data_IF_380975704747
#
_entry.id   IF_380975704747
#
_cell.length_a   1.000
_cell.length_b   1.000
_cell.length_c   1.000
_cell.angle_alpha   90.00
_cell.angle_beta   90.00
_cell.angle_gamma   90.00
#
_symmetry.space_group_name_H-M   'P 1'
#
loop_
_entity.id
_entity.type
_entity.pdbx_description
1 polymer ?
#
# COMPACT_ATOMS: atom_id res chain seq x y z
N UNK A 1 -3.67 12.54 13.92
CA UNK A 1 -3.58 11.50 12.42
C UNK A 1 -4.29 10.67 12.60
N UNK A 2 -5.49 9.99 12.80
CA UNK A 2 -6.06 8.68 12.85
C UNK A 2 -5.53 7.42 12.14
N UNK A 3 -5.75 6.45 12.57
CA UNK A 3 -5.18 5.22 11.77
C UNK A 3 -6.40 4.75 11.27
N UNK A 4 -6.91 4.42 10.19
CA UNK A 4 -7.43 3.95 9.20
C UNK A 4 -7.37 2.67 8.87
N UNK A 5 -8.18 1.55 9.52
CA UNK A 5 -7.57 0.46 9.10
C UNK A 5 -8.40 0.01 7.65
N UNK A 6 -7.76 -0.74 6.84
CA UNK A 6 -8.16 -0.62 5.35
C UNK A 6 -8.94 -2.05 4.96
N UNK A 7 -8.38 -2.79 6.64
CA UNK A 7 -8.53 -4.54 5.85
C UNK A 7 -7.71 -5.44 7.22
N UNK A 8 -9.19 -6.26 7.55
CA UNK A 8 -9.14 -6.95 8.96
C UNK A 8 -8.68 -8.32 8.61
N UNK A 9 -7.80 -9.15 8.92
CA UNK A 9 -8.06 -10.78 8.96
C UNK A 9 -8.34 -11.50 10.01
N UNK A 10 -8.93 -12.84 9.97
CA UNK A 10 -9.58 -13.67 10.86
C UNK A 10 -8.02 -14.50 11.31
N UNK A 11 -7.19 -14.61 12.75
CA UNK A 11 -6.07 -15.26 13.00
C UNK A 11 -6.82 -16.47 13.48
N UNK A 12 -7.01 -17.84 12.82
CA UNK A 12 -7.08 -19.16 13.17
C UNK A 12 -5.45 -19.60 13.38
N UNK A 13 -5.24 -20.40 14.90
CA UNK A 13 -3.63 -20.81 15.00
C UNK A 13 -2.83 -19.73 14.77
N UNK A 14 -1.39 -20.36 13.50
CA UNK A 14 -0.59 -19.26 13.12
C UNK A 14 -1.10 -18.77 11.81
N UNK A 15 -2.03 -19.35 11.19
CA UNK A 15 -2.75 -18.56 10.29
C UNK A 15 -3.60 -17.83 9.72
N UNK A 16 -3.51 -16.48 8.76
CA UNK A 16 -4.58 -15.12 8.62
C UNK A 16 -5.34 -15.28 7.57
N UNK A 17 -6.14 -15.32 7.87
CA UNK A 17 -7.66 -15.47 6.73
C UNK A 17 -7.83 -13.97 6.16
N UNK A 18 -7.56 -14.06 5.21
CA UNK A 18 -8.09 -12.33 4.69
C UNK A 18 -9.86 -12.74 4.26
N UNK A 19 -10.37 -12.02 4.88
CA UNK A 19 -11.74 -11.69 4.69
C UNK A 19 -12.45 -10.87 3.85
N UNK A 20 -12.27 -10.84 2.77
CA UNK A 20 -12.65 -9.79 1.78
C UNK A 20 -13.28 -10.26 0.49
N UNK A 21 -13.85 -9.52 -0.34
CA UNK A 21 -14.63 -9.50 -1.25
C UNK A 21 -13.86 -8.86 -2.86
N UNK A 22 -13.65 -9.77 -3.89
CA UNK A 22 -12.79 -8.53 -4.89
C UNK A 22 -13.91 -8.14 -5.61
N UNK A 23 -13.76 -6.66 -5.23
CA UNK A 23 -14.78 -5.79 -6.25
C UNK A 23 -13.72 -5.61 -7.60
N UNK A 24 -14.86 -6.32 -8.62
CA UNK A 24 -13.89 -6.62 -10.06
C UNK A 24 -14.57 -4.89 -10.48
N UNK A 25 -13.82 -3.66 -10.18
CA UNK A 25 -13.68 -2.46 -10.42
C UNK A 25 -13.20 -2.18 -11.97
N UNK A 26 -13.35 -1.75 -13.14
CA UNK A 26 -12.68 -0.95 -14.04
C UNK A 26 -11.49 -0.29 -13.87
N UNK A 27 -10.04 -0.63 -13.91
CA UNK A 27 -9.73 0.39 -12.91
C UNK A 27 -9.44 1.64 -14.56
N UNK A 28 -9.93 2.80 -14.16
CA UNK A 28 -10.26 3.63 -14.74
C UNK A 28 -8.54 4.58 -14.70
N UNK A 29 -7.99 4.31 -15.74
CA UNK A 29 -6.49 5.42 -15.56
C UNK A 29 -6.68 6.27 -16.07
N UNK A 30 -6.87 7.49 -15.22
CA UNK A 30 -7.17 8.83 -14.97
C UNK A 30 -6.48 9.46 -15.31
N UNK A 31 -5.98 9.49 -17.16
CA UNK A 31 -5.70 10.69 -17.60
C UNK A 31 -6.94 11.77 -17.88
N UNK A 32 -7.15 12.43 -17.17
CA UNK A 32 -8.03 13.49 -17.08
C UNK A 32 -7.36 14.36 -17.38
N UNK A 33 -8.15 15.20 -18.76
CA UNK A 33 -7.86 15.74 -19.19
C UNK A 33 -7.34 17.50 -18.71
N UNK A 34 -6.36 18.12 -19.32
CA UNK A 34 -6.33 19.18 -18.71
C UNK A 34 -7.15 20.06 -19.17
N UNK A 35 -7.68 21.23 -18.26
CA UNK A 35 -8.76 22.59 -18.75
C UNK A 35 -8.25 23.22 -17.67
N UNK A 36 -7.45 24.49 -18.10
CA UNK A 36 -6.97 25.78 -17.21
C UNK A 36 -8.07 26.22 -16.43
N UNK A 37 -7.91 25.15 -14.94
CA UNK A 37 -8.88 25.87 -14.22
C UNK A 37 -7.71 25.83 -12.67
N UNK A 38 -7.79 26.64 -11.85
CA UNK A 38 -7.01 27.07 -10.35
C UNK A 38 -6.73 25.62 -9.59
N UNK A 39 -7.77 24.70 -9.44
CA UNK A 39 -8.27 23.54 -8.88
C UNK A 39 -6.98 22.38 -10.07
N UNK A 40 -6.77 22.94 -11.15
CA UNK A 40 -5.92 21.98 -12.29
C UNK A 40 -4.09 22.30 -12.23
N UNK A 41 -3.90 23.86 -11.66
CA UNK A 41 -2.61 23.85 -10.73
C UNK A 41 -2.18 22.92 -10.13
N UNK A 42 -2.76 22.82 -9.07
CA UNK A 42 -2.41 22.18 -7.55
C UNK A 42 -2.46 20.77 -8.00
N UNK A 43 -3.27 20.23 -8.95
CA UNK A 43 -3.04 18.90 -9.12
C UNK A 43 -1.58 18.19 -10.07
N UNK A 44 -1.86 19.24 -11.17
CA UNK A 44 -0.53 19.22 -11.83
C UNK A 44 1.16 19.34 -11.24
N UNK A 45 1.10 20.52 -10.03
CA UNK A 45 2.08 20.06 -9.31
C UNK A 45 2.05 18.98 -8.57
N UNK A 46 1.15 18.27 -7.60
CA UNK A 46 1.13 17.29 -7.05
C UNK A 46 1.77 15.92 -7.59
N UNK A 47 1.10 16.03 -8.85
CA UNK A 47 1.99 14.98 -9.96
C UNK A 47 3.08 15.31 -10.10
N UNK A 48 3.47 16.22 -10.32
CA UNK A 48 5.07 16.23 -11.10
C UNK A 48 6.17 16.54 -10.00
N UNK A 49 5.73 16.83 -9.04
CA UNK A 49 6.32 16.57 -7.37
C UNK A 49 6.07 15.12 -6.95
N UNK A 50 6.04 14.09 -7.50
CA UNK A 50 5.78 12.78 -6.95
C UNK A 50 5.05 12.74 -6.07
N UNK A 51 3.56 13.13 -6.40
CA UNK A 51 2.40 13.31 -5.35
C UNK A 51 2.55 13.62 -3.85
N UNK A 52 2.86 15.33 -3.74
CA UNK A 52 3.38 15.77 -3.13
C UNK A 52 2.16 16.28 -2.18
N UNK A 53 2.03 16.51 -0.89
CA UNK A 53 1.07 16.83 -0.18
C UNK A 53 0.33 18.23 0.12
N UNK A 54 -0.89 18.29 0.00
CA UNK A 54 -1.55 19.51 0.43
C UNK A 54 -0.35 20.95 0.82
N UNK A 55 0.13 20.23 1.99
CA UNK A 55 0.25 20.92 3.20
C UNK A 55 1.72 21.43 2.32
N UNK A 56 2.50 20.78 1.57
CA UNK A 56 3.79 21.25 0.81
C UNK A 56 4.06 21.56 -0.12
N UNK A 57 2.68 21.35 -1.05
CA UNK A 57 2.37 22.53 -1.79
C UNK A 57 2.10 24.19 -1.42
N UNK A 58 1.49 24.33 -0.43
CA UNK A 58 0.97 25.30 -0.11
C UNK A 58 2.13 26.61 0.56
N UNK A 59 2.95 25.01 0.93
CA UNK A 59 4.42 26.23 1.59
C UNK A 59 5.60 26.52 0.59
N UNK A 60 5.54 25.79 -0.67
CA UNK A 60 5.90 25.93 -1.76
C UNK A 60 5.26 26.98 -2.50
N UNK A 61 3.87 27.22 -2.44
CA UNK A 61 3.17 28.37 -3.32
C UNK A 61 3.90 29.70 -2.15
N UNK A 62 3.53 29.89 -0.62
CA UNK A 62 4.01 30.70 0.18
C UNK A 62 5.54 31.31 -0.18
N UNK A 63 6.11 30.46 -0.49
CA UNK A 63 7.84 30.57 -1.08
C UNK A 63 8.11 30.66 -2.01
N UNK A 64 6.72 31.53 -3.33
CA UNK A 64 7.27 31.82 -4.20
C UNK A 64 7.47 30.82 -5.58
N UNK A 65 7.85 29.92 -4.97
CA UNK A 65 8.61 28.75 -5.68
C UNK A 65 7.83 28.27 -6.90
N UNK A 66 6.31 27.93 -7.20
CA UNK A 66 5.43 27.38 -7.87
C UNK A 66 4.71 28.81 -8.41
N UNK A 67 5.56 28.98 -9.68
CA UNK A 67 5.46 30.24 -10.66
C UNK A 67 3.43 30.19 -11.03
N UNK A 68 2.65 31.16 -10.40
CA UNK A 68 1.47 31.02 -10.73
C UNK A 68 0.26 30.16 -10.04
N UNK A 69 1.15 29.21 -9.53
CA UNK A 69 0.38 27.87 -8.88
C UNK A 69 -0.76 28.59 -7.21
N UNK A 70 -2.23 28.87 -7.91
CA UNK A 70 -2.98 28.99 -6.32
C UNK A 70 -2.86 27.23 -5.93
N UNK A 71 -2.97 27.50 -4.59
CA UNK A 71 -3.28 26.28 -3.43
C UNK A 71 -4.78 26.14 -3.22
N UNK A 72 -5.34 24.92 -4.37
CA UNK A 72 -6.54 24.27 -4.33
C UNK A 72 -6.67 22.95 -3.38
N UNK A 73 -7.91 22.73 -2.82
CA UNK A 73 -7.75 21.37 -2.55
C UNK A 73 -7.49 20.26 -3.11
N UNK A 74 -6.54 19.51 -3.22
CA UNK A 74 -6.46 18.07 -3.64
C UNK A 74 -7.37 16.97 -3.13
N UNK A 75 -8.01 16.58 -4.45
CA UNK A 75 -9.17 15.20 -4.57
C UNK A 75 -8.43 14.03 -3.93
N UNK A 76 -8.96 12.91 -3.75
CA UNK A 76 -8.10 11.90 -3.30
C UNK A 76 -7.06 11.17 -4.40
N UNK A 77 -6.09 11.04 -4.10
CA UNK A 77 -5.15 10.03 -5.13
C UNK A 77 -5.03 9.12 -4.49
N UNK A 78 -5.31 7.55 -5.53
CA UNK A 78 -4.97 6.69 -5.03
C UNK A 78 -3.77 5.99 -5.03
N UNK A 79 -2.86 6.38 -6.41
CA UNK A 79 -1.49 5.80 -6.31
C UNK A 79 -0.34 6.57 -5.22
N UNK A 80 -1.07 7.17 -4.39
CA UNK A 80 -0.53 7.96 -2.96
C UNK A 80 -0.78 7.58 -2.33
N UNK A 81 -1.28 6.74 -1.91
CA UNK A 81 -2.90 6.63 -0.84
C UNK A 81 -1.60 4.94 -0.63
N UNK A 82 -1.80 4.37 -2.12
CA UNK A 82 -1.02 3.21 -2.14
C UNK A 82 0.82 2.56 -2.01
N UNK A 83 0.78 3.79 -2.50
CA UNK A 83 2.65 3.88 -2.21
C UNK A 83 2.90 4.45 -0.82
N UNK A 84 2.00 5.20 -0.40
CA UNK A 84 2.45 5.72 1.40
C UNK A 84 1.75 4.66 2.43
N UNK A 85 0.76 3.59 1.92
CA UNK A 85 0.53 2.25 2.91
C UNK A 85 1.39 1.58 3.42
N UNK A 86 1.22 1.80 5.02
CA UNK A 86 2.32 0.79 5.65
C UNK A 86 1.62 -0.36 6.23
N UNK A 87 2.39 -1.68 6.18
CA UNK A 87 1.95 -2.97 7.02
C UNK A 87 1.87 -2.19 8.55
N UNK A 88 0.90 -2.59 9.33
CA UNK A 88 1.31 -2.41 10.94
C UNK A 88 1.61 -3.48 11.05
N UNK A 89 2.64 -3.23 12.36
CA UNK A 89 3.68 -4.20 12.82
C UNK A 89 2.36 -5.61 13.77
N UNK A 90 2.93 -6.37 13.65
CA UNK A 90 1.84 -7.83 14.09
C UNK A 90 2.62 -7.58 15.30
N UNK A 91 2.15 -7.82 16.41
CA UNK A 91 2.94 -8.14 18.28
C UNK A 91 3.42 -9.69 18.04
N UNK A 92 5.05 -9.64 18.47
CA UNK A 92 5.71 -10.99 18.94
C UNK A 92 5.02 -11.92 18.89
N UNK A 93 5.15 -13.11 18.22
CA UNK A 93 4.47 -14.10 18.96
C UNK A 93 5.75 -15.25 19.58
N UNK A 94 5.46 -15.32 20.52
CA UNK A 94 6.26 -16.39 21.57
C UNK A 94 5.75 -17.87 21.27
N UNK A 95 6.96 -18.54 20.52
CA UNK A 95 6.95 -19.64 20.76
C UNK A 95 7.96 -20.48 21.56
N UNK A 96 7.11 -20.72 22.75
CA UNK A 96 8.60 -21.60 23.83
C UNK A 96 7.83 -23.19 23.58
N UNK A 97 8.87 -24.06 23.67
CA UNK A 97 8.51 -25.50 24.17
C UNK A 97 9.09 -26.31 25.33
N UNK A 98 8.84 -26.65 26.03
CA UNK A 98 9.34 -27.29 27.45
C UNK A 98 10.29 -29.22 26.70
N UNK A 99 9.30 -29.82 26.28
CA UNK A 99 9.64 -31.15 25.81
C UNK A 99 10.19 -31.03 24.79
N UNK A 100 11.34 -32.19 23.57
CA UNK A 100 11.62 -32.81 22.61
C UNK A 100 10.81 -32.44 21.87
N UNK A 101 10.58 -32.08 20.65
CA UNK A 101 9.58 -32.62 19.69
C UNK A 101 8.38 -31.88 19.81
N UNK A 102 8.32 -30.72 20.95
CA UNK A 102 6.90 -30.29 21.08
C UNK A 102 6.25 -29.73 20.25
N UNK A 103 7.07 -28.87 19.40
CA UNK A 103 7.20 -27.85 17.92
C UNK A 103 8.52 -28.18 16.47
N UNK A 104 7.40 -28.52 15.44
CA UNK A 104 8.07 -28.94 14.69
C UNK A 104 7.94 -28.15 13.63
N UNK A 105 8.88 -27.40 12.91
CA UNK A 105 8.80 -26.66 11.82
C UNK A 105 9.20 -27.46 10.25
N UNK A 106 8.20 -27.23 9.62
CA UNK A 106 8.45 -27.59 8.11
C UNK A 106 7.74 -27.18 7.52
N UNK A 107 8.25 -26.85 6.01
CA UNK A 107 8.36 -26.14 4.73
C UNK A 107 8.38 -26.60 3.47
N UNK A 108 7.88 -26.14 2.39
CA UNK A 108 7.49 -26.81 1.58
C UNK A 108 8.51 -26.64 0.44
N UNK A 109 9.20 -27.12 0.03
CA UNK A 109 10.02 -26.31 -1.50
C UNK A 109 9.19 -26.47 -2.50
N UNK A 110 8.90 -25.23 -3.47
CA UNK A 110 8.47 -25.47 -4.69
C UNK A 110 9.19 -25.48 -5.80
N UNK A 111 8.76 -25.50 -6.79
CA UNK A 111 8.90 -26.40 -8.26
C UNK A 111 10.95 -26.23 -8.40
N UNK A 112 11.53 -27.68 -8.36
CA UNK A 112 12.34 -28.13 -8.70
C UNK A 112 12.71 -28.19 -10.11
N UNK A 113 13.72 -28.05 -10.81
CA UNK A 113 13.79 -27.90 -12.31
C UNK A 113 14.51 -29.96 -12.20
N UNK A 114 14.92 -29.98 -11.02
CA UNK A 114 15.75 -31.36 -10.94
C UNK A 114 15.01 -32.22 -10.11
N UNK A 115 14.77 -33.42 -10.37
CA UNK A 115 13.96 -34.55 -9.78
C UNK A 115 14.44 -34.62 -8.57
N UNK A 116 14.22 -34.88 -7.36
CA UNK A 116 14.61 -35.62 -6.21
C UNK A 116 14.55 -36.97 -6.67
N UNK A 117 15.96 -38.03 -6.03
CA UNK A 117 16.25 -38.88 -5.94
C UNK A 117 15.09 -39.65 -5.60
N UNK A 118 14.15 -39.57 -4.76
CA UNK A 118 12.94 -40.03 -4.53
C UNK A 118 11.72 -40.18 -4.88
N UNK A 119 11.95 -39.78 -6.23
CA UNK A 119 10.82 -39.21 -7.30
C UNK A 119 9.62 -39.99 -7.37
N UNK A 120 8.42 -39.46 -7.20
CA UNK A 120 7.27 -39.95 -7.82
C UNK A 120 6.02 -38.42 -8.03
N UNK A 121 5.76 -38.59 -8.88
CA UNK A 121 4.86 -37.43 -9.93
C UNK A 121 3.19 -37.99 -9.20
#
# INVERSE_FOLDING_TARGET
>A
MGIQVTMKGLKRGNLYFLQGSTVSGRASTVCEKLDETDDDTTRLWHIRMGHAGEKALQTLVKQGLLKGAKTGKLSFCENYVLGKQTRIKFGTAVHSTQGILDYVHSDVWGPTKNASLGGKH
#
